data_IF_863412101186
#
_entry.id   IF_863412101186
#
_cell.length_a   1.000
_cell.length_b   1.000
_cell.length_c   1.000
_cell.angle_alpha   90.00
_cell.angle_beta   90.00
_cell.angle_gamma   90.00
#
_symmetry.space_group_name_H-M   'P 1'
#
loop_
_entity.id
_entity.type
_entity.pdbx_description
1 polymer ?
#
# COMPACT_ATOMS: atom_id res chain seq x y z
N UNK A 1 -9.34 -10.50 -23.23
CA UNK A 1 -8.65 -9.61 -22.50
C UNK A 1 -8.02 -8.28 -22.60
N UNK A 2 -8.66 -7.68 -23.94
CA UNK A 2 -9.12 -5.96 -24.15
C UNK A 2 -10.13 -5.77 -24.04
N UNK A 3 -11.44 -6.08 -24.30
CA UNK A 3 -12.99 -5.86 -24.05
C UNK A 3 -13.17 -5.37 -23.07
N UNK A 4 -12.49 -6.41 -21.80
CA UNK A 4 -12.72 -6.24 -20.37
C UNK A 4 -12.03 -4.88 -19.97
N UNK A 5 -11.09 -4.53 -20.43
CA UNK A 5 -10.38 -3.44 -19.54
C UNK A 5 -11.07 -1.87 -19.86
N UNK A 6 -11.09 -2.41 -21.78
CA UNK A 6 -11.96 -1.05 -21.97
C UNK A 6 -13.29 -0.60 -21.26
N UNK A 7 -14.07 -1.66 -21.03
CA UNK A 7 -15.43 -1.68 -20.29
C UNK A 7 -15.27 -1.21 -18.99
N UNK A 8 -14.12 -1.91 -18.44
CA UNK A 8 -13.65 -1.39 -17.45
C UNK A 8 -13.12 0.33 -16.66
N UNK A 9 -12.51 1.10 -17.85
CA UNK A 9 -12.24 1.87 -18.28
C UNK A 9 -13.59 3.18 -18.79
N UNK A 10 -14.61 2.80 -19.47
CA UNK A 10 -15.69 3.37 -19.57
C UNK A 10 -16.66 3.34 -18.71
N UNK A 11 -16.96 1.95 -17.66
CA UNK A 11 -17.21 2.12 -16.29
C UNK A 11 -16.52 3.11 -15.25
N UNK A 12 -15.50 3.38 -15.14
CA UNK A 12 -14.88 4.32 -14.24
C UNK A 12 -15.02 6.26 -14.75
N UNK A 13 -15.26 5.74 -16.19
CA UNK A 13 -15.74 7.54 -16.26
C UNK A 13 -17.14 8.39 -16.54
N UNK A 14 -17.96 7.54 -15.85
CA UNK A 14 -18.86 7.68 -15.38
C UNK A 14 -19.89 6.75 -14.65
N UNK A 15 -19.13 7.10 -12.91
CA UNK A 15 -19.31 6.20 -11.77
C UNK A 15 -20.67 6.35 -11.34
N UNK A 16 -21.94 7.44 -11.27
CA UNK A 16 -22.97 7.69 -11.81
C UNK A 16 -23.76 6.34 -12.14
N UNK A 17 -23.03 5.76 -13.44
CA UNK A 17 -23.95 4.71 -14.13
C UNK A 17 -23.52 3.46 -12.74
N UNK A 18 -23.20 3.48 -12.02
CA UNK A 18 -22.71 2.36 -11.81
C UNK A 18 -23.96 2.08 -10.54
N UNK A 19 -24.29 0.54 -11.22
CA UNK A 19 -25.97 -0.02 -9.64
C UNK A 19 -25.46 -0.67 -8.72
N UNK A 20 -25.49 -1.09 -7.05
CA UNK A 20 -25.36 -2.01 -6.49
C UNK A 20 -24.74 -3.40 -6.87
N UNK A 21 -25.57 -4.21 -7.80
CA UNK A 21 -25.42 -5.19 -8.67
C UNK A 21 -23.95 -4.92 -9.61
N UNK A 22 -24.07 -4.18 -10.23
CA UNK A 22 -22.84 -3.87 -11.17
C UNK A 22 -21.33 -3.65 -10.14
N UNK A 23 -21.30 -3.31 -8.90
CA UNK A 23 -20.75 -2.99 -7.77
C UNK A 23 -20.06 -4.57 -7.58
N UNK A 24 -21.15 -5.12 -7.35
CA UNK A 24 -20.80 -7.09 -6.63
C UNK A 24 -20.22 -7.88 -8.12
N UNK A 25 -20.75 -7.77 -9.09
CA UNK A 25 -20.00 -8.33 -10.49
C UNK A 25 -18.76 -7.56 -10.64
N UNK A 26 -18.62 -5.98 -10.57
CA UNK A 26 -16.55 -5.81 -10.65
C UNK A 26 -15.84 -6.47 -9.69
N UNK A 27 -16.81 -6.32 -8.02
CA UNK A 27 -15.51 -7.08 -6.72
C UNK A 27 -15.57 -8.56 -7.71
N UNK A 28 -16.64 -9.94 -7.82
CA UNK A 28 -16.39 -10.79 -8.22
C UNK A 28 -15.46 -11.31 -9.28
N UNK A 29 -15.34 -10.06 -10.74
CA UNK A 29 -14.85 -10.33 -11.32
C UNK A 29 -13.07 -9.83 -11.16
N UNK A 30 -12.62 -9.12 -9.59
CA UNK A 30 -11.72 -8.67 -9.42
C UNK A 30 -10.82 -9.81 -8.45
N UNK A 31 -11.93 -10.77 -7.67
CA UNK A 31 -11.82 -11.53 -6.85
C UNK A 31 -11.26 -13.03 -7.70
N UNK A 32 -11.88 -12.69 -9.01
CA UNK A 32 -11.86 -14.33 -9.39
C UNK A 32 -10.71 -13.74 -10.41
N UNK A 33 -10.17 -12.86 -10.67
CA UNK A 33 -8.74 -12.43 -11.34
C UNK A 33 -7.69 -12.16 -10.55
N UNK A 34 -7.78 -11.49 -8.97
CA UNK A 34 -6.94 -12.01 -8.10
C UNK A 34 -7.08 -13.69 -8.09
N UNK A 35 -7.64 -14.80 -7.58
CA UNK A 35 -7.74 -15.38 -7.88
C UNK A 35 -7.01 -16.44 -9.00
N UNK A 36 -7.25 -15.99 -10.21
CA UNK A 36 -6.21 -16.34 -11.27
C UNK A 36 -4.88 -16.14 -11.31
N UNK A 37 -4.57 -15.17 -10.83
CA UNK A 37 -3.15 -14.84 -10.52
C UNK A 37 -2.32 -15.19 -9.54
N UNK A 38 -2.94 -16.00 -8.34
CA UNK A 38 -2.74 -16.87 -6.99
C UNK A 38 -2.85 -18.65 -7.72
N UNK A 39 -2.85 -18.68 -9.12
CA UNK A 39 -3.50 -20.13 -9.42
C UNK A 39 -2.04 -21.08 -9.49
N UNK A 40 -0.98 -20.33 -8.45
CA UNK A 40 0.12 -21.64 -8.72
C UNK A 40 -0.31 -22.55 -7.71
N UNK A 41 0.06 -23.51 -7.67
CA UNK A 41 -0.44 -24.05 -6.74
C UNK A 41 0.24 -24.30 -5.05
N UNK A 42 -0.29 -22.99 -4.23
CA UNK A 42 0.61 -22.63 -3.49
C UNK A 42 1.36 -23.98 -2.28
N UNK A 43 2.70 -23.98 -2.10
CA UNK A 43 3.27 -25.30 -1.37
C UNK A 43 1.84 -25.25 0.27
N UNK A 44 1.79 -26.30 0.16
CA UNK A 44 1.23 -26.41 1.57
C UNK A 44 1.71 -26.11 2.63
N UNK A 45 1.29 -24.75 3.80
CA UNK A 45 2.21 -24.26 4.80
C UNK A 45 3.11 -23.03 4.37
N UNK A 46 3.25 -23.03 2.97
CA UNK A 46 3.81 -21.47 2.88
C UNK A 46 3.72 -20.39 3.21
N UNK A 47 4.12 -19.26 3.29
CA UNK A 47 3.56 -17.99 3.49
C UNK A 47 2.61 -17.43 3.02
N UNK A 48 2.77 -17.70 1.19
CA UNK A 48 1.41 -17.25 1.06
C UNK A 48 0.57 -18.08 1.19
N UNK A 49 0.41 -19.52 1.72
CA UNK A 49 -0.91 -20.30 1.68
C UNK A 49 -1.22 -20.04 3.29
N UNK A 50 -0.25 -19.90 4.23
CA UNK A 50 -1.01 -19.23 5.57
C UNK A 50 -1.42 -17.81 5.32
N UNK A 51 -1.15 -16.55 4.81
CA UNK A 51 -1.65 -15.21 4.41
C UNK A 51 -2.85 -15.68 3.68
N UNK A 52 -3.21 -16.74 3.12
CA UNK A 52 -4.62 -16.46 2.64
C UNK A 52 -5.53 -17.06 3.16
N UNK A 53 -5.02 -18.18 4.38
CA UNK A 53 -5.97 -18.59 4.95
C UNK A 53 -5.99 -17.87 6.29
N UNK A 54 -5.49 -16.52 6.78
CA UNK A 54 -5.29 -15.74 8.15
C UNK A 54 -6.61 -14.63 7.18
N UNK A 55 -7.75 -14.51 8.39
CA UNK A 55 -8.73 -13.40 8.31
C UNK A 55 -8.01 -12.17 8.73
N UNK A 56 -8.27 -11.13 8.89
CA UNK A 56 -8.51 -9.83 9.46
C UNK A 56 -8.57 -10.06 11.18
N UNK A 57 -9.60 -10.42 11.23
CA UNK A 57 -10.18 -10.98 12.77
C UNK A 57 -8.82 -11.59 13.47
N UNK A 58 -7.97 -12.58 12.55
CA UNK A 58 -7.06 -13.74 13.09
C UNK A 58 -5.68 -12.75 13.67
N UNK A 59 -5.74 -11.69 12.48
CA UNK A 59 -4.46 -11.20 12.38
C UNK A 59 -4.41 -10.15 13.68
N UNK A 60 -5.73 -9.37 13.72
CA UNK A 60 -5.73 -8.27 14.85
C UNK A 60 -5.51 -9.08 16.33
N UNK A 61 -6.28 -10.62 16.35
CA UNK A 61 -6.39 -11.17 18.07
C UNK A 61 -4.45 -11.31 18.01
N UNK A 62 -3.99 -11.63 17.06
CA UNK A 62 -2.49 -12.34 16.95
C UNK A 62 -1.82 -10.83 17.45
N UNK A 63 -1.99 -9.70 17.11
CA UNK A 63 -1.09 -8.42 17.74
C UNK A 63 -2.03 -7.99 19.16
N UNK A 64 -3.13 -8.32 19.33
CA UNK A 64 -3.74 -8.22 20.82
C UNK A 64 -2.91 -8.85 21.65
N UNK A 65 -2.87 -9.96 21.47
CA UNK A 65 -2.38 -11.00 22.55
C UNK A 65 -0.63 -10.80 22.72
N UNK A 66 0.17 -9.43 21.88
CA UNK A 66 1.80 -8.81 22.04
C UNK A 66 1.58 -7.48 22.60
N UNK A 67 0.71 -7.44 23.40
CA UNK A 67 0.82 -6.26 24.76
C UNK A 67 0.29 -5.02 23.78
N UNK A 68 -0.59 -4.08 24.44
CA UNK A 68 -0.50 -3.19 23.86
C UNK A 68 -2.01 -2.07 23.41
N UNK A 69 -3.32 -3.13 23.11
CA UNK A 69 -4.47 -2.51 22.41
C UNK A 69 -5.57 -1.85 23.35
N UNK A 70 -5.06 -1.41 24.60
CA UNK A 70 -5.77 -1.18 25.51
C UNK A 70 -6.01 0.34 25.49
N UNK A 71 -4.93 1.16 25.12
CA UNK A 71 -4.96 2.38 24.82
C UNK A 71 -4.81 3.30 23.58
N UNK A 72 -6.14 3.08 22.85
CA UNK A 72 -6.31 4.58 21.90
C UNK A 72 -6.97 5.19 22.07
N UNK A 73 -7.62 6.82 22.08
CA UNK A 73 -8.29 7.71 22.68
C UNK A 73 -10.04 7.65 21.80
N UNK A 74 -10.60 7.52 21.86
CA UNK A 74 -11.99 7.07 20.75
C UNK A 74 -12.32 6.08 21.01
N UNK A 75 -13.24 6.12 22.65
CA UNK A 75 -14.16 4.26 22.39
C UNK A 75 -13.32 2.94 22.21
N UNK A 76 -12.75 2.64 22.40
CA UNK A 76 -12.24 0.89 22.52
C UNK A 76 -14.18 0.52 23.15
N UNK A 77 -14.96 0.04 22.41
CA UNK A 77 -16.49 -1.20 22.41
C UNK A 77 -16.12 -1.45 21.04
N UNK A 78 -15.29 -3.00 21.20
CA UNK A 78 -15.89 -4.00 19.92
C UNK A 78 -16.19 -3.52 18.97
N UNK A 79 -15.70 -2.08 18.48
CA UNK A 79 -16.21 -1.84 16.82
C UNK A 79 -15.76 -2.70 15.53
N UNK A 80 -16.80 -3.85 15.53
CA UNK A 80 -16.70 -4.88 14.95
C UNK A 80 -16.09 -4.45 13.53
N UNK A 81 -14.60 -5.30 13.53
CA UNK A 81 -13.86 -5.38 12.02
C UNK A 81 -14.41 -5.09 11.20
N UNK A 82 -14.84 -4.67 10.33
CA UNK A 82 -15.76 -4.44 9.35
C UNK A 82 -14.06 -3.96 8.15
N UNK A 83 -14.89 -5.78 7.47
CA UNK A 83 -13.89 -5.73 6.58
C UNK A 83 -13.77 -4.33 5.14
N UNK A 84 -12.90 -3.67 5.01
CA UNK A 84 -12.66 -2.64 3.92
C UNK A 84 -13.91 -2.46 3.33
N UNK A 85 -14.35 -3.49 2.63
CA UNK A 85 -15.29 -3.28 2.10
C UNK A 85 -16.67 -2.68 2.19
N UNK A 86 -16.52 -2.56 3.89
CA UNK A 86 -18.07 -2.13 3.94
C UNK A 86 -17.56 -1.45 5.53
N UNK A 87 -16.43 -0.79 4.84
CA UNK A 87 -16.37 0.69 5.91
C UNK A 87 -17.09 1.83 5.33
N UNK A 88 -17.13 2.19 6.20
CA UNK A 88 -17.87 3.87 5.43
C UNK A 88 -17.02 5.01 5.22
N UNK A 89 -16.73 5.22 4.17
CA UNK A 89 -16.06 6.14 3.35
C UNK A 89 -15.86 7.53 4.55
N UNK A 90 -16.22 7.96 5.02
CA UNK A 90 -15.43 9.23 6.24
C UNK A 90 -14.78 8.43 6.66
N UNK A 91 -14.77 7.31 7.64
CA UNK A 91 -13.57 6.28 8.34
C UNK A 91 -12.59 5.71 7.94
N UNK A 92 -12.79 5.74 6.62
CA UNK A 92 -11.59 5.00 5.67
C UNK A 92 -10.44 5.19 6.18
N UNK A 93 -9.62 6.35 5.64
CA UNK A 93 -8.63 6.99 6.30
C UNK A 93 -8.04 6.53 7.70
N UNK A 94 -9.13 7.45 8.37
CA UNK A 94 -8.46 6.49 10.29
C UNK A 94 -8.03 5.47 10.54
N UNK A 95 -9.51 4.60 9.68
CA UNK A 95 -8.70 3.43 10.11
C UNK A 95 -7.97 2.71 9.44
N UNK A 96 -7.34 3.26 8.08
CA UNK A 96 -6.63 2.84 7.33
C UNK A 96 -4.99 3.07 8.21
N UNK A 97 -5.12 4.42 8.56
CA UNK A 97 -4.17 4.75 9.36
C UNK A 97 -3.76 3.64 10.73
N UNK A 98 -4.98 3.72 11.44
CA UNK A 98 -4.80 2.62 12.41
C UNK A 98 -4.44 1.35 12.27
N UNK A 99 -4.20 0.58 11.19
CA UNK A 99 -3.94 -0.56 10.46
C UNK A 99 -2.90 -0.66 9.64
N UNK A 100 -2.59 0.37 9.04
CA UNK A 100 -0.65 0.92 8.55
C UNK A 100 0.22 0.57 9.87
N UNK A 101 -0.32 1.59 11.12
CA UNK A 101 0.42 1.91 12.09
C UNK A 101 0.74 0.11 13.02
N UNK A 102 -0.37 -0.38 12.92
CA UNK A 102 -0.39 -1.85 13.52
C UNK A 102 0.42 -2.49 12.38
N UNK A 103 0.48 -2.66 10.81
CA UNK A 103 1.25 -3.53 10.18
C UNK A 103 2.82 -3.34 10.69
N UNK A 104 3.20 -2.39 10.25
CA UNK A 104 4.28 -1.59 10.53
C UNK A 104 5.24 -2.45 11.79
N UNK A 105 4.21 -2.28 12.63
CA UNK A 105 5.25 -2.68 13.74
C UNK A 105 4.76 -4.12 14.39
N UNK A 106 3.82 -5.52 13.49
CA UNK A 106 3.35 -5.96 13.54
C UNK A 106 4.97 -7.20 12.62
N UNK A 107 4.77 -6.33 11.14
CA UNK A 107 5.44 -7.10 10.40
C UNK A 107 7.06 -7.92 10.51
N UNK A 108 7.77 -6.88 10.96
CA UNK A 108 8.72 -7.93 12.14
C UNK A 108 8.80 -8.78 13.00
N UNK A 109 7.95 -9.03 13.80
CA UNK A 109 7.03 -10.33 14.64
C UNK A 109 6.26 -11.29 14.02
N UNK A 110 5.40 -11.05 13.47
CA UNK A 110 4.30 -11.89 13.07
C UNK A 110 4.23 -11.16 11.68
N UNK A 111 4.74 -12.14 10.47
CA UNK A 111 5.12 -11.40 9.04
C UNK A 111 3.28 -12.01 8.36
N UNK A 112 2.63 -12.92 9.25
CA UNK A 112 1.77 -13.21 8.46
C UNK A 112 0.76 -12.09 8.88
N UNK A 113 0.30 -11.87 10.35
CA UNK A 113 -0.40 -11.21 10.94
C UNK A 113 -0.23 -9.42 9.87
N UNK A 114 1.25 -8.79 10.01
CA UNK A 114 1.57 -7.65 10.04
C UNK A 114 1.14 -7.33 8.45
N UNK A 115 1.60 -8.63 7.42
CA UNK A 115 1.10 -7.83 5.67
C UNK A 115 -0.42 -7.88 5.82
N UNK A 116 -0.92 -9.21 6.58
CA UNK A 116 -2.69 -8.97 6.58
C UNK A 116 -3.11 -7.71 6.72
N UNK A 117 -2.87 -7.19 7.66
CA UNK A 117 -3.12 -5.97 8.21
C UNK A 117 -2.82 -4.56 6.93
N UNK A 118 -1.28 -4.71 6.46
CA UNK A 118 -0.99 -4.10 5.29
C UNK A 118 -1.75 -3.65 4.23
N UNK A 119 -2.37 -4.94 3.59
CA UNK A 119 -3.16 -5.24 2.62
C UNK A 119 -4.38 -4.86 2.85
N UNK A 120 -5.14 -4.79 4.20
CA UNK A 120 -6.21 -4.27 4.77
C UNK A 120 -6.44 -2.70 4.58
N UNK A 121 -4.95 -2.50 5.29
CA UNK A 121 -4.73 -0.95 5.05
C UNK A 121 -4.89 -0.02 3.71
N UNK A 122 -4.05 -0.86 2.94
CA UNK A 122 -3.79 -0.26 1.30
C UNK A 122 -4.84 0.13 0.66
N UNK A 123 -6.08 -1.64 0.95
CA UNK A 123 -7.41 -1.35 0.49
C UNK A 123 -8.11 -0.14 0.52
N UNK A 124 -7.89 0.46 2.08
CA UNK A 124 -9.17 1.23 3.13
C UNK A 124 -8.43 2.74 2.39
N UNK A 125 -7.05 2.90 2.38
CA UNK A 125 -6.06 4.26 1.59
C UNK A 125 -7.04 4.35 0.40
N UNK A 126 -6.48 3.26 -0.71
CA UNK A 126 -7.34 3.36 -2.09
C UNK A 126 -8.61 3.73 -2.10
N UNK A 127 -9.64 3.31 -1.09
CA UNK A 127 -10.91 3.89 -1.02
C UNK A 127 -11.08 5.28 -0.18
N UNK A 128 -10.17 5.54 0.51
CA UNK A 128 -10.18 7.31 0.91
C UNK A 128 -9.35 8.37 -0.11
N UNK A 129 -8.35 7.65 -1.00
CA UNK A 129 -7.68 8.07 -1.74
C UNK A 129 -8.86 9.06 -3.11
N UNK A 130 -9.68 7.63 -3.60
CA UNK A 130 -10.57 7.85 -4.58
C UNK A 130 -11.64 9.08 -3.81
N UNK A 131 -12.31 9.19 -2.76
CA UNK A 131 -13.04 9.89 -1.98
C UNK A 131 -12.52 10.99 -1.49
N UNK A 132 -11.35 11.59 -1.60
CA UNK A 132 -10.79 12.63 -1.19
C UNK A 132 -10.82 13.86 -2.27
N UNK A 133 -10.44 15.24 -1.58
CA UNK A 133 -10.81 16.20 -2.35
C UNK A 133 -9.67 17.14 -2.15
N UNK A 134 -9.08 17.17 -3.02
CA UNK A 134 -7.78 18.54 -2.86
C UNK A 134 -6.75 17.32 -2.14
N UNK A 135 -5.82 17.79 -1.28
CA UNK A 135 -4.33 17.62 -0.54
C UNK A 135 -4.25 16.62 0.69
N UNK A 136 -5.53 16.37 0.73
CA UNK A 136 -5.42 15.04 1.90
C UNK A 136 -4.82 13.74 2.09
N UNK A 137 -3.92 13.53 0.55
CA UNK A 137 -2.66 12.66 0.86
C UNK A 137 -1.77 12.80 1.68
N UNK A 138 -1.23 14.72 1.96
CA UNK A 138 -0.72 15.11 2.75
C UNK A 138 -0.92 14.00 4.10
N UNK A 139 -2.17 14.00 4.94
CA UNK A 139 -2.14 14.05 5.76
C UNK A 139 -1.89 12.07 6.16
N UNK A 140 -1.87 11.20 5.16
CA UNK A 140 -2.00 9.66 5.47
C UNK A 140 -0.87 9.30 4.24
N UNK A 141 -0.49 9.73 3.26
CA UNK A 141 0.24 9.31 2.11
C UNK A 141 1.35 8.81 2.79
N UNK A 142 2.43 9.33 3.44
CA UNK A 142 4.13 8.64 4.07
C UNK A 142 3.68 7.11 4.69
N UNK A 143 2.44 7.25 5.79
CA UNK A 143 2.38 6.11 6.20
C UNK A 143 1.72 5.27 4.68
N UNK A 144 1.30 5.31 4.15
CA UNK A 144 0.73 4.17 3.08
C UNK A 144 1.67 4.24 2.05
N UNK A 145 2.51 4.93 1.64
CA UNK A 145 3.67 4.89 1.17
C UNK A 145 4.72 4.03 1.68
N UNK A 146 5.06 4.09 3.24
CA UNK A 146 5.72 2.85 3.88
C UNK A 146 5.11 1.57 4.11
N UNK A 147 3.93 1.25 4.17
CA UNK A 147 3.12 0.18 4.29
C UNK A 147 3.46 -0.58 2.95
N UNK A 148 2.77 0.31 2.09
CA UNK A 148 2.98 -0.58 0.72
C UNK A 148 4.85 -1.27 0.34
N UNK A 149 5.63 -0.46 0.86
CA UNK A 149 7.15 -0.52 0.63
C UNK A 149 7.13 -2.12 1.44
N UNK A 150 7.02 -2.21 2.04
CA UNK A 150 6.85 -3.19 3.03
C UNK A 150 7.01 -4.15 2.96
N UNK A 151 5.17 -4.37 2.48
CA UNK A 151 4.28 -5.42 1.96
C UNK A 151 4.99 -5.77 0.76
N UNK A 152 5.77 -4.97 -0.23
CA UNK A 152 6.39 -5.53 -1.30
C UNK A 152 7.60 -6.11 -1.04
N UNK A 153 8.29 -5.68 -0.22
CA UNK A 153 9.48 -6.10 -0.08
C UNK A 153 9.15 -7.69 0.28
N UNK A 154 8.07 -7.63 1.27
CA UNK A 154 7.67 -8.66 1.99
C UNK A 154 7.32 -10.06 1.12
N UNK A 155 6.53 -9.65 -0.10
CA UNK A 155 6.82 -10.38 -1.31
C UNK A 155 7.56 -10.58 -2.08
N UNK A 156 8.40 -10.08 -2.40
CA UNK A 156 9.83 -9.53 -2.96
C UNK A 156 10.40 -11.09 -2.51
N UNK A 157 10.74 -11.20 -0.88
CA UNK A 157 11.50 -12.08 -0.26
C UNK A 157 11.12 -13.36 -0.82
N UNK A 158 9.39 -13.85 -0.95
CA UNK A 158 8.81 -15.13 -1.10
C UNK A 158 9.02 -15.25 -2.72
N UNK A 159 9.72 -14.74 -3.53
CA UNK A 159 9.54 -14.86 -4.87
C UNK A 159 7.80 -14.42 -5.30
N UNK A 160 6.82 -14.05 -4.70
CA UNK A 160 5.86 -13.82 -5.54
C UNK A 160 6.36 -12.27 -6.14
N UNK A 161 6.87 -12.41 -7.07
CA UNK A 161 6.75 -11.14 -7.95
C UNK A 161 5.91 -10.18 -8.75
N UNK A 162 4.93 -10.99 -9.20
CA UNK A 162 3.46 -10.34 -9.83
C UNK A 162 2.93 -9.08 -8.04
N UNK A 163 2.81 -9.50 -7.18
CA UNK A 163 1.99 -8.68 -6.36
C UNK A 163 3.91 -7.87 -5.48
N UNK A 164 4.46 -8.11 -5.46
CA UNK A 164 6.00 -7.49 -5.43
C UNK A 164 5.97 -6.17 -6.17
N UNK A 165 5.61 -6.75 -7.28
CA UNK A 165 5.61 -5.66 -8.78
C UNK A 165 4.01 -4.93 -8.47
N UNK A 166 3.35 -5.34 -8.17
CA UNK A 166 1.91 -4.52 -8.39
C UNK A 166 1.84 -3.33 -6.79
N UNK A 167 2.27 -3.84 -5.88
CA UNK A 167 2.55 -3.18 -4.43
C UNK A 167 3.88 -1.84 -4.92
N UNK A 168 4.62 -2.77 -5.16
CA UNK A 168 5.69 -1.43 -5.66
C UNK A 168 5.19 -0.58 -6.38
N UNK A 169 4.48 -0.68 -7.79
CA UNK A 169 3.73 0.38 -8.60
C UNK A 169 2.63 0.80 -7.60
N UNK A 170 1.82 0.81 -6.99
CA UNK A 170 1.24 1.40 -6.62
C UNK A 170 2.03 2.61 -4.87
N UNK A 171 3.29 1.56 -4.42
CA UNK A 171 4.44 3.00 -3.59
C UNK A 171 4.42 4.10 -4.21
N UNK A 172 5.26 3.77 -5.83
CA UNK A 172 5.48 5.02 -6.58
C UNK A 172 4.79 5.62 -6.75
N UNK A 173 3.44 5.34 -7.18
CA UNK A 173 2.18 6.31 -7.52
C UNK A 173 1.96 6.91 -6.37
N UNK A 174 1.93 6.55 -5.25
CA UNK A 174 1.85 7.50 -3.87
C UNK A 174 3.24 8.56 -3.96
N UNK A 175 4.20 7.77 -4.38
CA UNK A 175 5.37 8.99 -3.96
C UNK A 175 5.18 10.00 -4.71
N UNK A 176 4.97 9.63 -6.16
CA UNK A 176 4.93 10.65 -7.26
C UNK A 176 4.15 11.91 -6.28
N UNK A 177 2.78 11.24 -5.93
CA UNK A 177 1.80 12.88 -5.33
C UNK A 177 2.65 13.35 -4.18
N UNK A 178 3.43 12.48 -3.84
CA UNK A 178 3.74 13.16 -2.24
C UNK A 178 5.59 14.20 -2.57
N UNK A 179 5.88 13.95 -3.49
CA UNK A 179 7.05 14.47 -4.84
C UNK A 179 6.99 15.69 -3.86
N UNK A 180 5.89 16.82 -4.01
CA UNK A 180 6.33 18.40 -3.96
C UNK A 180 6.30 18.64 -2.95
N UNK A 181 5.97 17.75 -1.37
CA UNK A 181 6.23 18.02 -0.31
C UNK A 181 7.67 17.71 0.32
N UNK A 182 8.15 16.52 -0.41
CA UNK A 182 9.40 15.74 -0.41
C UNK A 182 10.63 16.95 -0.12
N UNK A 183 11.07 17.78 -1.03
CA UNK A 183 11.89 18.44 -1.06
C UNK A 183 12.05 19.52 0.23
N UNK A 184 11.15 19.90 1.20
CA UNK A 184 11.05 20.30 2.28
C UNK A 184 10.87 19.35 3.67
N UNK A 185 10.93 18.61 3.53
CA UNK A 185 11.36 17.11 4.52
C UNK A 185 11.70 16.14 4.37
N UNK A 186 13.30 16.09 4.89
CA UNK A 186 14.22 14.49 4.53
C UNK A 186 13.86 13.59 4.97
N UNK A 187 12.61 13.29 5.80
CA UNK A 187 11.96 11.93 6.35
C UNK A 187 11.47 11.65 4.90
N UNK A 188 10.35 11.99 4.48
CA UNK A 188 9.58 11.97 3.28
C UNK A 188 10.29 11.74 1.99
N UNK A 189 10.98 12.90 1.74
CA UNK A 189 12.28 12.31 0.67
C UNK A 189 13.02 11.18 1.05
N UNK A 190 13.32 10.67 1.63
CA UNK A 190 13.99 9.36 1.99
C UNK A 190 12.80 8.23 1.74
N UNK A 191 11.89 8.45 2.36
CA UNK A 191 10.31 7.65 1.56
C UNK A 191 10.13 7.54 0.07
N UNK A 192 10.33 8.66 0.04
CA UNK A 192 9.70 8.87 -1.80
C UNK A 192 10.68 7.71 -2.59
N UNK A 193 11.86 8.44 -2.14
CA UNK A 193 13.36 7.77 -2.74
C UNK A 193 13.45 6.12 -2.31
N UNK A 194 12.74 5.80 -1.49
CA UNK A 194 13.26 4.37 -0.86
C UNK A 194 12.06 3.53 -2.31
N UNK A 195 10.33 4.17 -2.06
CA UNK A 195 9.56 3.58 -3.04
C UNK A 195 10.05 3.42 -4.52
N UNK A 196 10.12 4.66 -5.06
CA UNK A 196 10.95 4.91 -6.78
C UNK A 196 11.47 3.68 -6.62
N UNK A 197 12.88 3.91 -5.92
CA UNK A 197 14.20 2.64 -6.23
C UNK A 197 13.61 1.83 -6.57
N UNK A 198 12.84 1.24 -5.18
CA UNK A 198 12.11 -0.30 -5.05
C UNK A 198 11.54 -0.40 -6.20
N UNK A 199 10.83 0.07 -6.77
CA UNK A 199 9.96 -0.04 -7.77
C UNK A 199 10.65 -0.14 -8.89
N UNK A 200 11.76 0.35 -9.67
CA UNK A 200 12.47 0.20 -10.42
C UNK A 200 13.52 -0.79 -10.18
N UNK A 201 14.15 -1.18 -9.61
CA UNK A 201 14.64 -2.65 -9.33
C UNK A 201 13.89 -3.42 -9.66
N UNK A 202 12.45 -3.56 -8.84
CA UNK A 202 11.64 -4.85 -9.52
C UNK A 202 11.26 -4.66 -10.96
N UNK A 203 11.16 -3.40 -11.98
CA UNK A 203 10.62 -3.55 -13.00
C UNK A 203 12.07 -4.17 -14.03
N UNK A 204 13.20 -3.56 -13.59
CA UNK A 204 14.40 -4.11 -14.45
C UNK A 204 14.35 -5.60 -13.72
N UNK A 205 14.56 -5.80 -12.86
CA UNK A 205 14.70 -7.63 -12.71
C UNK A 205 13.25 -8.17 -13.49
N UNK A 206 12.23 -7.50 -13.61
CA UNK A 206 10.95 -8.09 -14.89
C UNK A 206 11.13 -8.27 -16.29
N UNK A 207 12.62 -7.70 -16.52
CA UNK A 207 12.86 -7.41 -17.92
C UNK A 207 11.90 -5.99 -18.59
N UNK A 208 11.21 -5.28 -17.73
CA UNK A 208 11.20 -3.64 -17.92
C UNK A 208 11.94 -2.70 -17.68
N UNK A 209 13.20 -2.98 -18.43
CA UNK A 209 14.33 -2.42 -18.55
C UNK A 209 14.81 -0.86 -18.30
N UNK A 210 13.93 -0.54 -19.38
CA UNK A 210 13.44 1.15 -19.45
C UNK A 210 12.50 1.51 -18.57
N UNK A 211 11.52 1.26 -18.06
CA UNK A 211 10.43 1.71 -16.92
C UNK A 211 11.26 1.67 -15.69
N UNK A 212 12.48 -0.04 -15.32
CA UNK A 212 13.23 0.49 -14.62
C UNK A 212 14.11 1.34 -14.37
N UNK A 213 15.03 2.15 -15.49
CA UNK A 213 16.21 2.31 -15.55
C UNK A 213 15.62 3.91 -15.16
N UNK A 214 14.18 4.50 -16.00
CA UNK A 214 14.09 5.63 -15.56
C UNK A 214 13.76 5.71 -13.97
N UNK A 215 12.82 5.47 -13.86
CA UNK A 215 12.59 4.97 -12.03
C UNK A 215 13.85 5.32 -10.93
N UNK A 216 14.78 4.95 -11.72
CA UNK A 216 16.09 4.25 -10.62
C UNK A 216 17.07 5.82 -11.01
N UNK A 217 16.53 6.32 -12.19
CA UNK A 217 17.36 8.07 -12.73
C UNK A 217 16.55 8.97 -11.76
N UNK A 218 15.14 8.90 -11.39
CA UNK A 218 14.48 9.75 -10.63
C UNK A 218 14.65 9.71 -9.10
N UNK A 219 15.04 8.32 -8.86
CA UNK A 219 14.95 7.94 -7.29
C UNK A 219 16.47 8.97 -7.31
N UNK A 220 17.64 8.52 -7.87
CA UNK A 220 19.44 9.24 -7.98
C UNK A 220 18.67 11.07 -7.85
N UNK A 221 17.94 11.82 -8.93
CA UNK A 221 18.19 12.92 -8.97
C UNK A 221 17.13 13.74 -7.53
N UNK A 222 16.28 12.94 -7.14
CA UNK A 222 15.43 13.33 -5.41
C UNK A 222 16.87 13.23 -4.38
N UNK A 223 17.45 12.04 -4.67
CA UNK A 223 18.73 12.06 -3.76
C UNK A 223 19.76 13.10 -3.83
N UNK A 224 20.17 13.87 -5.17
CA UNK A 224 21.04 14.57 -5.10
C UNK A 224 20.36 16.51 -4.88
N UNK A 225 19.24 16.24 -5.40
CA UNK A 225 18.53 17.65 -5.05
C UNK A 225 18.35 17.77 -3.60
N UNK A 226 18.12 16.87 -2.65
CA UNK A 226 17.71 16.79 -1.38
C UNK A 226 19.39 17.23 -0.30
N UNK A 227 20.23 16.29 -0.98
CA UNK A 227 21.66 16.43 -0.40
C UNK A 227 21.90 17.82 -0.12
N UNK A 228 22.03 18.68 -1.75
CA UNK A 228 22.09 19.65 -1.74
C UNK A 228 21.38 20.40 -1.06
N UNK A 229 20.34 20.36 -0.60
CA UNK A 229 19.65 21.41 0.11
C UNK A 229 19.71 21.11 1.21
N UNK A 230 20.05 20.11 1.92
CA UNK A 230 20.16 20.03 3.09
C UNK A 230 22.17 20.83 3.44
N UNK A 231 22.76 20.43 2.55
CA UNK A 231 24.24 20.83 2.89
C UNK A 231 23.83 22.55 2.91
N UNK A 232 23.21 23.16 2.48
CA UNK A 232 23.13 24.77 2.77
C UNK A 232 22.17 25.08 3.84
N UNK A 233 21.27 24.30 4.59
CA UNK A 233 20.86 24.64 6.11
C UNK A 233 21.04 24.35 6.94
N UNK A 234 22.60 23.43 7.08
CA UNK A 234 23.37 23.06 7.68
C UNK A 234 23.95 24.45 8.33
N UNK A 235 23.93 24.48 9.93
CA UNK A 235 24.70 26.00 10.32
C UNK A 235 26.29 25.65 9.86
N UNK A 236 27.00 26.71 9.66
CA UNK A 236 28.29 26.48 9.79
C UNK A 236 28.41 26.15 11.08
N UNK A 237 29.09 25.36 11.96
CA UNK A 237 29.54 24.83 13.23
C UNK A 237 31.16 25.81 13.00
N UNK A 238 31.27 26.35 13.47
CA UNK A 238 32.11 27.78 14.17
C UNK A 238 32.05 27.49 15.38
#
# INVERSE_FOLDING_TARGET
SGETLAHLRGLLDHPEQLSPERIAALDGAFTAALSRVTRCALAPGSDLDRLRRTSLADALRDTATSSGLAAIPGKATRAAVVPAQRCPRPLAATRARWLAELAVTTLPRAPIAGIRLALEAHYLFAAAARAAHGDELRGYGPLWARTLLAASAWFEARADRAMAVDLACWAAGVAERLMPYALSDGELAAVVHDCVAHHGRLLVQCGDRESGERSLLRARTLADLTSHMWQRIAPATT
#
